data_IF_386028105407
#
_entry.id   IF_386028105407
#
_cell.length_a   1.000
_cell.length_b   1.000
_cell.length_c   1.000
_cell.angle_alpha   90.00
_cell.angle_beta   90.00
_cell.angle_gamma   90.00
#
_symmetry.space_group_name_H-M   'P 1'
#
loop_
_entity.id
_entity.type
_entity.pdbx_description
1 polymer ?
#
# COMPACT_ATOMS: atom_id res chain seq x y z
N UNK A 1 -11.80 -8.30 0.68
CA UNK A 1 -12.81 -8.08 -0.07
C UNK A 1 -14.03 -7.13 0.56
N UNK A 2 -13.58 -5.76 0.76
CA UNK A 2 -14.60 -4.88 1.41
C UNK A 2 -15.79 -5.05 0.67
N UNK A 3 -17.10 -5.77 1.24
CA UNK A 3 -18.50 -6.21 0.10
C UNK A 3 -19.09 -5.18 -0.16
N UNK A 4 -18.65 -3.43 0.36
CA UNK A 4 -19.59 -2.65 0.24
C UNK A 4 -21.09 -2.81 0.89
N UNK A 5 -20.68 -3.69 1.66
CA UNK A 5 -21.33 -3.82 2.79
C UNK A 5 -21.90 -2.46 4.29
N UNK A 6 -23.00 -2.07 3.43
CA UNK A 6 -23.96 -1.28 4.58
C UNK A 6 -24.83 -1.86 5.23
N UNK A 7 -24.46 -1.89 6.69
CA UNK A 7 -25.64 -2.47 7.53
C UNK A 7 -24.98 -4.38 6.82
N UNK A 8 -24.04 -4.91 7.06
CA UNK A 8 -23.93 -6.77 6.44
C UNK A 8 -24.75 -6.91 4.99
N UNK A 9 -25.61 -6.17 4.22
CA UNK A 9 -25.96 -6.31 3.16
C UNK A 9 -25.58 -6.21 2.02
N UNK A 10 -24.98 -7.06 1.24
CA UNK A 10 -24.53 -7.10 0.06
C UNK A 10 -25.45 -6.18 -0.99
N UNK A 11 -24.47 -4.63 -1.47
CA UNK A 11 -25.97 -4.23 -2.74
C UNK A 11 -25.90 -4.83 -3.73
N UNK A 12 -26.68 -5.96 -4.00
CA UNK A 12 -26.62 -6.44 -5.63
C UNK A 12 -27.05 -5.57 -6.41
N UNK A 13 -27.76 -5.06 -6.11
CA UNK A 13 -27.95 -3.61 -7.78
C UNK A 13 -27.13 -2.99 -8.47
N UNK A 14 -25.62 -3.00 -7.45
CA UNK A 14 -24.68 -2.33 -7.35
C UNK A 14 -23.47 -3.19 -8.26
N UNK A 15 -24.01 -4.20 -8.32
CA UNK A 15 -22.50 -5.65 -8.67
C UNK A 15 -22.65 -5.23 -10.14
N UNK A 16 -21.63 -4.44 -10.89
CA UNK A 16 -21.76 -4.10 -12.43
C UNK A 16 -21.69 -5.39 -13.04
N UNK A 17 -22.63 -5.07 -14.13
CA UNK A 17 -22.98 -6.50 -15.18
C UNK A 17 -21.14 -6.80 -16.03
N UNK A 18 -21.18 -7.54 -15.39
CA UNK A 18 -19.51 -7.98 -16.08
C UNK A 18 -19.33 -9.18 -16.93
N UNK A 19 -19.08 -9.73 -18.34
CA UNK A 19 -18.93 -10.62 -18.51
C UNK A 19 -18.24 -11.64 -17.72
N UNK A 20 -17.37 -11.33 -16.84
CA UNK A 20 -17.08 -12.35 -15.69
C UNK A 20 -16.25 -11.85 -15.02
N UNK A 21 -16.60 -12.39 -13.80
CA UNK A 21 -15.89 -11.93 -12.07
C UNK A 21 -15.00 -12.87 -11.65
N UNK A 22 -13.78 -12.43 -11.22
CA UNK A 22 -12.46 -13.29 -10.30
C UNK A 22 -12.08 -12.74 -8.91
N UNK A 23 -12.56 -13.97 -8.07
CA UNK A 23 -12.38 -14.26 -7.06
C UNK A 23 -10.64 -14.74 -6.67
N UNK A 24 -10.37 -14.13 -5.76
CA UNK A 24 -9.33 -14.25 -4.84
C UNK A 24 -9.75 -14.86 -3.62
N UNK A 25 -9.04 -15.48 -2.54
CA UNK A 25 -8.79 -16.35 -1.27
C UNK A 25 -7.93 -15.38 -0.81
N UNK A 26 -6.50 -15.20 -1.71
CA UNK A 26 -5.29 -14.03 -0.81
C UNK A 26 -5.97 -12.97 -0.22
N UNK A 27 -7.45 -12.42 -0.30
CA UNK A 27 -7.46 -10.68 -0.05
C UNK A 27 -8.84 -11.14 0.59
N UNK A 28 -9.82 -12.05 0.90
CA UNK A 28 -10.93 -12.67 1.94
C UNK A 28 -9.92 -12.98 3.02
N UNK A 29 -9.30 -14.06 2.96
CA UNK A 29 -8.46 -14.96 3.91
C UNK A 29 -7.20 -14.70 4.35
N UNK A 30 -6.22 -15.29 3.06
CA UNK A 30 -4.62 -14.99 3.29
C UNK A 30 -3.95 -15.79 1.83
N UNK A 31 -3.54 -14.91 1.50
CA UNK A 31 -2.24 -14.85 0.50
C UNK A 31 -1.34 -16.10 0.61
N UNK A 32 -1.24 -16.72 1.70
CA UNK A 32 -0.47 -18.15 1.52
C UNK A 32 -1.27 -19.44 1.00
N UNK A 33 -2.91 -19.00 1.16
CA UNK A 33 -4.07 -20.05 0.73
C UNK A 33 -3.82 -19.09 -1.08
N UNK A 34 -3.66 -20.29 -2.46
CA UNK A 34 -2.97 -19.92 -3.41
C UNK A 34 -4.65 -20.52 -4.23
N UNK A 35 -5.36 -19.68 -3.62
CA UNK A 35 -7.02 -20.59 -4.33
C UNK A 35 -7.59 -19.23 -4.70
N UNK A 36 -8.48 -19.52 -6.18
CA UNK A 36 -9.33 -18.28 -6.47
C UNK A 36 -10.37 -18.97 -7.46
N UNK A 37 -11.41 -18.16 -8.11
CA UNK A 37 -12.23 -18.83 -8.77
C UNK A 37 -12.65 -17.88 -9.87
N UNK A 38 -13.08 -18.43 -10.89
CA UNK A 38 -13.69 -17.13 -12.13
C UNK A 38 -14.75 -17.49 -12.21
N UNK A 39 -15.92 -16.90 -12.34
CA UNK A 39 -17.17 -17.14 -12.31
C UNK A 39 -17.40 -16.38 -13.92
N UNK A 40 -18.35 -16.89 -14.67
CA UNK A 40 -18.92 -16.81 -16.03
C UNK A 40 -19.99 -16.63 -16.27
N UNK A 41 -20.53 -15.46 -16.97
CA UNK A 41 -21.79 -15.45 -17.48
C UNK A 41 -22.34 -16.63 -18.79
N UNK A 42 -23.46 -17.04 -18.80
CA UNK A 42 -23.09 -17.68 -19.91
C UNK A 42 -23.22 -17.89 -20.78
N UNK A 43 -23.30 -16.68 -21.46
CA UNK A 43 -22.91 -16.20 -22.75
C UNK A 43 -22.19 -14.59 -22.51
N UNK A 44 -21.33 -14.74 -22.98
CA UNK A 44 -20.75 -15.45 -24.44
C UNK A 44 -19.71 -16.53 -23.94
N UNK A 45 -19.88 -17.87 -24.57
CA UNK A 45 -19.02 -18.83 -24.44
C UNK A 45 -17.51 -18.65 -24.16
N UNK A 46 -16.91 -17.75 -25.48
CA UNK A 46 -15.63 -17.68 -25.72
C UNK A 46 -14.45 -17.40 -24.38
N UNK A 47 -15.19 -16.99 -23.27
CA UNK A 47 -14.35 -16.45 -21.96
C UNK A 47 -13.92 -17.92 -21.24
N UNK A 48 -15.08 -18.85 -21.29
CA UNK A 48 -14.86 -19.89 -20.69
C UNK A 48 -13.55 -20.66 -21.79
N UNK A 49 -14.01 -20.64 -22.86
CA UNK A 49 -13.08 -21.61 -23.42
C UNK A 49 -11.50 -21.43 -23.79
N UNK A 50 -11.42 -19.50 -23.74
CA UNK A 50 -10.32 -19.21 -23.80
C UNK A 50 -9.08 -19.33 -22.33
N UNK A 51 -10.21 -19.35 -20.90
CA UNK A 51 -9.37 -19.57 -19.82
C UNK A 51 -9.48 -21.08 -19.38
N UNK A 52 -9.85 -21.99 -19.84
CA UNK A 52 -10.09 -23.38 -20.03
C UNK A 52 -8.43 -23.86 -21.15
N UNK A 53 -8.19 -23.31 -21.99
CA UNK A 53 -7.20 -23.06 -22.92
C UNK A 53 -5.65 -22.36 -22.49
N UNK A 54 -6.00 -22.06 -21.46
CA UNK A 54 -4.82 -20.97 -20.98
C UNK A 54 -4.47 -21.70 -19.44
N UNK A 55 -5.60 -22.30 -18.97
CA UNK A 55 -5.02 -22.86 -17.67
C UNK A 55 -4.57 -24.75 -18.68
N UNK A 56 -4.74 -25.50 -19.26
CA UNK A 56 -3.97 -26.26 -19.95
C UNK A 56 -2.77 -26.50 -20.20
N UNK A 57 -2.98 -25.10 -21.04
CA UNK A 57 -1.23 -25.25 -21.60
C UNK A 57 -0.65 -24.67 -19.82
N UNK A 58 -1.25 -24.49 -19.04
CA UNK A 58 -0.25 -23.88 -17.81
C UNK A 58 0.49 -24.94 -17.16
N UNK A 59 -0.01 -26.46 -17.42
CA UNK A 59 -0.12 -27.68 -16.41
C UNK A 59 1.43 -28.37 -16.18
N UNK A 60 2.32 -28.02 -15.29
CA UNK A 60 3.03 -28.73 -15.11
C UNK A 60 2.81 -29.60 -13.44
N UNK A 61 3.88 -30.89 -13.63
CA UNK A 61 3.15 -31.89 -12.39
C UNK A 61 3.88 -30.86 -10.59
N UNK A 62 4.32 -30.28 -10.69
CA UNK A 62 4.76 -29.03 -9.60
C UNK A 62 3.46 -28.13 -9.15
N UNK A 63 2.39 -28.13 -10.26
CA UNK A 63 0.82 -27.93 -9.95
C UNK A 63 0.11 -28.71 -9.45
N UNK A 64 0.14 -30.34 -9.53
CA UNK A 64 -0.70 -31.13 -8.89
C UNK A 64 -0.55 -31.39 -7.70
N UNK A 65 0.16 -31.47 -6.97
CA UNK A 65 0.66 -31.87 -5.64
C UNK A 65 0.52 -30.61 -4.46
N UNK A 66 0.64 -29.01 -5.02
CA UNK A 66 0.24 -28.19 -4.76
C UNK A 66 -1.14 -27.93 -4.77
N UNK A 67 -1.86 -28.40 -5.60
CA UNK A 67 -3.54 -28.75 -5.78
C UNK A 67 -4.65 -29.14 -5.09
N UNK A 68 -4.19 -30.36 -4.62
CA UNK A 68 -4.81 -31.34 -3.30
C UNK A 68 -4.40 -30.49 -1.85
N UNK A 69 -3.45 -29.95 -1.40
CA UNK A 69 -3.34 -29.24 -0.48
C UNK A 69 -4.26 -27.96 -0.62
N UNK A 70 -4.43 -27.25 -1.83
CA UNK A 70 -4.88 -26.00 -2.28
C UNK A 70 -6.39 -26.10 -2.11
N UNK A 71 -7.01 -27.63 -2.21
CA UNK A 71 -8.10 -27.54 -3.03
C UNK A 71 -8.62 -28.44 -1.66
N UNK A 72 -8.51 -28.73 -0.58
CA UNK A 72 -8.68 -29.15 1.03
C UNK A 72 -8.95 -27.88 1.62
N UNK A 73 -7.44 -26.94 1.23
CA UNK A 73 -7.77 -25.87 2.13
C UNK A 73 -8.78 -25.26 1.75
N UNK A 74 -8.70 -24.83 0.42
CA UNK A 74 -10.37 -24.52 -0.68
C UNK A 74 -11.00 -24.65 0.45
N UNK A 75 -11.74 -25.59 0.55
CA UNK A 75 -12.76 -26.74 0.90
C UNK A 75 -12.81 -26.29 1.94
N UNK A 76 -12.00 -26.20 3.32
CA UNK A 76 -12.00 -26.26 4.52
C UNK A 76 -12.02 -24.33 5.31
N UNK A 77 -11.67 -23.43 4.16
CA UNK A 77 -12.44 -22.08 4.02
C UNK A 77 -13.55 -21.85 3.66
N UNK A 78 -14.08 -22.24 2.90
CA UNK A 78 -15.61 -22.68 2.10
C UNK A 78 -16.40 -22.99 2.86
N UNK A 79 -16.20 -24.07 3.74
CA UNK A 79 -16.96 -24.65 5.46
C UNK A 79 -17.18 -23.54 6.32
N UNK A 80 -15.71 -22.95 6.45
CA UNK A 80 -16.08 -21.62 7.68
C UNK A 80 -16.46 -20.49 7.09
N UNK A 81 -16.11 -20.27 6.26
CA UNK A 81 -17.31 -18.82 5.49
C UNK A 81 -18.71 -19.24 5.63
N UNK A 82 -19.21 -20.51 4.71
CA UNK A 82 -20.08 -20.69 4.44
C UNK A 82 -21.01 -21.46 6.16
N UNK A 83 -20.38 -21.75 7.21
CA UNK A 83 -20.83 -21.70 8.14
C UNK A 83 -22.15 -21.39 8.47
N UNK A 84 -21.96 -20.47 8.88
CA UNK A 84 -23.40 -19.57 8.72
C UNK A 84 -23.78 -18.34 7.78
N UNK A 85 -25.06 -18.30 7.63
CA UNK A 85 -25.42 -17.01 6.93
C UNK A 85 -24.35 -15.88 6.51
N UNK A 86 -23.92 -15.75 5.75
CA UNK A 86 -22.50 -14.43 5.40
C UNK A 86 -23.42 -12.92 6.00
N UNK A 87 -24.84 -12.70 6.08
CA UNK A 87 -25.15 -12.14 6.93
C UNK A 87 -24.94 -11.72 8.37
N UNK A 88 -24.81 -13.00 8.66
CA UNK A 88 -24.66 -13.19 10.65
C UNK A 88 -23.51 -12.27 10.82
N UNK A 89 -23.90 -11.58 12.20
CA UNK A 89 -22.91 -10.63 12.25
C UNK A 89 -21.90 -11.58 13.02
N UNK A 90 -22.41 -12.89 13.76
CA UNK A 90 -21.38 -14.06 14.10
C UNK A 90 -20.80 -15.25 13.07
N UNK A 91 -20.68 -14.63 11.92
CA UNK A 91 -20.33 -15.34 10.61
C UNK A 91 -18.59 -14.87 10.42
N UNK A 92 -18.02 -15.53 10.03
CA UNK A 92 -16.58 -14.78 9.29
C UNK A 92 -16.73 -13.50 9.09
N UNK A 93 -17.43 -13.77 7.83
CA UNK A 93 -17.87 -12.61 7.09
C UNK A 93 -17.95 -11.53 8.07
N UNK A 94 -19.13 -11.46 8.65
CA UNK A 94 -19.26 -10.82 9.91
C UNK A 94 -18.32 -10.44 10.87
N UNK A 95 -17.50 -10.77 11.44
CA UNK A 95 -16.77 -10.83 12.10
C UNK A 95 -15.43 -10.27 11.14
N UNK A 96 -15.56 -10.41 9.95
CA UNK A 96 -13.99 -9.66 8.92
C UNK A 96 -14.78 -8.53 8.71
N UNK A 97 -15.90 -8.11 8.61
CA UNK A 97 -16.37 -6.74 8.35
C UNK A 97 -16.15 -5.93 9.12
N UNK A 98 -16.58 -6.57 10.79
CA UNK A 98 -16.18 -5.77 11.83
C UNK A 98 -14.95 -5.24 12.05
N UNK A 99 -13.78 -6.42 12.06
CA UNK A 99 -12.74 -6.09 12.65
C UNK A 99 -12.04 -5.04 11.20
N UNK A 100 -12.26 -5.17 10.03
CA UNK A 100 -12.09 -4.06 9.17
C UNK A 100 -12.52 -2.33 9.42
N UNK A 101 -13.55 -2.54 10.00
CA UNK A 101 -14.58 -1.36 10.12
C UNK A 101 -13.78 -0.46 11.55
N UNK A 102 -13.46 -1.60 12.24
CA UNK A 102 -12.21 -0.81 13.24
C UNK A 102 -11.35 -0.25 12.90
N UNK A 103 -10.39 -1.29 12.04
CA UNK A 103 -9.51 -0.96 11.16
C UNK A 103 -9.40 0.49 10.51
N UNK A 104 -10.48 0.38 10.18
CA UNK A 104 -11.04 2.09 9.05
C UNK A 104 -10.86 3.27 10.21
N UNK A 105 -11.80 2.77 10.99
CA UNK A 105 -12.01 4.00 12.16
C UNK A 105 -10.70 4.50 12.89
N UNK A 106 -10.12 3.52 13.01
CA UNK A 106 -8.95 3.84 13.79
C UNK A 106 -7.88 4.81 12.91
N UNK A 107 -8.05 4.53 11.94
CA UNK A 107 -7.51 5.66 10.57
C UNK A 107 -8.03 6.56 10.08
N UNK A 108 -9.32 6.43 9.93
CA UNK A 108 -10.06 8.00 9.80
C UNK A 108 -10.09 9.10 11.11
N UNK A 109 -10.07 8.54 12.23
CA UNK A 109 -10.05 9.25 13.27
C UNK A 109 -8.24 9.90 13.58
N UNK A 110 -7.61 9.01 13.30
CA UNK A 110 -6.51 9.65 13.55
C UNK A 110 -5.39 10.39 12.38
N UNK A 111 -6.19 10.42 11.09
CA UNK A 111 -5.59 11.53 10.17
C UNK A 111 -7.14 12.68 9.83
N UNK A 112 -7.76 12.65 10.74
CA UNK A 112 -9.18 13.31 11.45
C UNK A 112 -8.15 14.67 10.90
N UNK A 113 -8.52 15.84 10.10
CA UNK A 113 -8.17 17.26 9.77
C UNK A 113 -6.78 17.17 9.76
N UNK A 114 -6.18 16.00 9.13
CA UNK A 114 -4.42 16.42 8.94
C UNK A 114 -4.20 17.13 7.98
N UNK A 115 -3.83 18.25 7.95
CA UNK A 115 -3.07 19.54 7.26
C UNK A 115 -1.64 18.48 6.20
N UNK A 116 -1.66 17.44 6.27
CA UNK A 116 -0.58 16.74 5.38
C UNK A 116 -0.77 15.98 4.43
N UNK A 117 -2.33 15.13 4.49
CA UNK A 117 -2.80 14.26 4.07
C UNK A 117 -4.16 14.01 4.09
N UNK A 118 -4.69 13.45 3.12
CA UNK A 118 -6.12 13.14 3.79
C UNK A 118 -6.35 12.20 2.89
N UNK A 119 -7.51 11.16 3.67
CA UNK A 119 -7.95 10.07 3.45
C UNK A 119 -9.00 9.94 2.17
N UNK A 120 -9.15 9.22 0.91
CA UNK A 120 -10.18 9.79 0.15
C UNK A 120 -11.09 8.55 -0.56
N UNK A 121 -10.77 7.10 0.15
CA UNK A 121 -11.73 5.78 -0.08
C UNK A 121 -11.53 5.23 1.17
N UNK A 122 -12.85 6.09 2.28
CA UNK A 122 -12.92 6.08 2.94
C UNK A 122 -14.21 4.18 2.93
N UNK A 123 -13.94 3.42 3.98
CA UNK A 123 -14.28 1.87 4.22
C UNK A 123 -14.02 1.11 2.52
N UNK A 124 -13.54 1.76 1.89
CA UNK A 124 -13.52 1.23 0.33
C UNK A 124 -12.24 -0.01 0.34
N UNK A 125 -12.36 -1.05 1.38
CA UNK A 125 -11.87 -2.17 1.23
C UNK A 125 -10.26 -2.56 1.95
N UNK A 126 -9.30 -3.28 1.27
CA UNK A 126 -8.07 -3.72 2.68
C UNK A 126 -7.11 -2.59 2.28
N UNK A 127 -7.01 -1.22 2.15
CA UNK A 127 -6.25 0.01 1.69
C UNK A 127 -6.77 0.96 2.05
N UNK A 128 -6.18 1.87 2.65
CA UNK A 128 -6.42 3.37 2.98
C UNK A 128 -5.71 3.57 2.18
N UNK A 129 -6.09 5.23 1.12
CA UNK A 129 -5.77 5.45 0.22
C UNK A 129 -5.37 7.15 0.50
N UNK A 130 -4.41 7.75 1.12
CA UNK A 130 -3.91 8.62 1.26
C UNK A 130 -3.38 9.81 0.24
N UNK A 131 -3.84 11.16 -0.30
CA UNK A 131 -3.51 11.97 -1.06
C UNK A 131 -2.92 13.50 -0.24
N UNK A 132 -2.11 13.52 -0.59
CA UNK A 132 -0.93 14.82 0.36
C UNK A 132 -2.02 15.84 0.00
N UNK A 133 -1.77 16.97 0.63
CA UNK A 133 -2.45 17.95 0.27
C UNK A 133 -1.56 19.42 0.20
N UNK A 134 -1.78 20.54 -0.27
CA UNK A 134 -0.99 21.74 -0.44
C UNK A 134 -0.97 22.17 1.14
N UNK A 135 0.31 22.35 1.55
CA UNK A 135 1.79 22.73 0.74
C UNK A 135 2.49 21.78 0.52
N UNK A 136 2.06 20.36 1.13
CA UNK A 136 2.73 19.20 0.82
C UNK A 136 2.77 18.30 -0.14
N UNK A 137 2.29 18.78 -1.00
CA UNK A 137 2.49 18.36 -2.63
C UNK A 137 3.73 18.24 -2.86
N UNK A 138 4.51 17.01 -3.89
CA UNK A 138 5.90 16.90 -3.91
C UNK A 138 6.88 16.80 -3.09
N UNK A 139 6.56 17.17 -1.60
CA UNK A 139 7.57 16.82 -0.93
C UNK A 139 7.86 15.16 -0.80
N UNK A 140 7.07 14.41 -1.43
CA UNK A 140 7.40 13.13 -1.45
C UNK A 140 7.83 12.97 -2.72
N UNK A 141 9.35 12.46 -2.82
CA UNK A 141 9.67 12.60 -4.20
C UNK A 141 10.47 11.30 -4.14
N UNK A 142 9.83 10.05 -3.89
CA UNK A 142 10.49 8.89 -4.11
C UNK A 142 9.19 8.07 -4.04
N UNK A 143 9.78 6.26 -4.56
CA UNK A 143 8.48 5.33 -4.03
C UNK A 143 8.20 4.97 -2.48
N UNK A 144 9.12 5.06 -1.95
CA UNK A 144 9.31 4.93 -0.43
C UNK A 144 8.65 6.44 0.18
N UNK A 145 7.53 6.19 1.05
CA UNK A 145 6.78 7.20 1.34
C UNK A 145 7.34 7.63 2.61
N UNK A 146 8.06 8.77 2.55
CA UNK A 146 8.99 8.94 3.85
C UNK A 146 8.34 9.95 4.69
N UNK A 147 6.13 10.79 4.34
CA UNK A 147 6.03 11.07 5.43
C UNK A 147 5.94 9.67 6.72
N UNK A 148 5.50 8.70 5.67
CA UNK A 148 4.57 7.89 6.80
C UNK A 148 6.24 6.94 7.31
N UNK A 149 6.90 6.60 7.13
CA UNK A 149 8.40 6.25 7.28
C UNK A 149 9.08 6.96 8.34
N UNK A 150 9.61 8.11 8.04
CA UNK A 150 10.52 9.13 9.11
C UNK A 150 9.46 10.25 9.50
N UNK A 151 8.30 10.20 9.58
CA UNK A 151 7.63 10.95 10.48
C UNK A 151 7.05 10.12 11.92
N UNK A 152 5.84 8.92 10.69
CA UNK A 152 5.22 7.81 11.88
C UNK A 152 5.85 6.84 12.12
N UNK A 153 6.80 6.70 11.44
CA UNK A 153 7.27 5.16 11.91
C UNK A 153 6.87 3.86 11.29
N UNK A 154 6.14 3.73 9.91
CA UNK A 154 4.78 2.89 9.34
C UNK A 154 5.86 2.99 8.04
N UNK A 155 6.06 1.11 7.90
CA UNK A 155 5.71 1.03 6.54
C UNK A 155 4.60 0.88 5.49
N UNK A 156 4.50 2.02 4.37
CA UNK A 156 3.40 1.90 3.76
C UNK A 156 3.94 2.13 2.27
N UNK A 157 3.28 1.87 0.93
CA UNK A 157 3.82 2.21 -0.06
C UNK A 157 3.27 2.96 -0.90
N UNK A 158 4.06 3.72 -1.45
CA UNK A 158 4.26 4.94 -2.53
C UNK A 158 3.44 4.09 -3.44
N UNK A 159 2.13 4.39 -3.86
CA UNK A 159 1.36 4.02 -5.27
C UNK A 159 1.99 5.31 -6.41
N UNK A 160 2.86 4.76 -6.99
CA UNK A 160 3.38 5.73 -7.81
C UNK A 160 2.33 6.25 -9.22
N UNK A 161 1.53 6.82 -9.49
CA UNK A 161 0.38 7.08 -9.92
C UNK A 161 0.76 6.38 -12.11
N UNK A 162 1.82 6.54 -12.25
CA UNK A 162 2.57 5.45 -13.22
C UNK A 162 1.83 4.72 -13.81
N UNK A 163 1.59 3.52 -12.62
CA UNK A 163 0.76 2.37 -12.99
C UNK A 163 -0.49 2.52 -13.67
N UNK A 164 -1.24 3.39 -13.48
CA UNK A 164 -2.76 3.84 -14.15
C UNK A 164 -2.39 4.14 -15.35
N UNK A 165 -1.45 4.46 -15.98
CA UNK A 165 -0.73 5.11 -17.70
C UNK A 165 -2.07 6.09 -17.51
N UNK A 166 -1.99 7.30 -16.78
CA UNK A 166 -2.90 8.49 -16.51
C UNK A 166 -1.87 9.42 -15.85
N UNK A 167 -2.27 10.68 -15.69
CA UNK A 167 -1.79 12.21 -15.22
C UNK A 167 -2.65 12.05 -14.22
N UNK A 168 -1.93 12.19 -12.83
CA UNK A 168 -2.52 12.48 -11.59
C UNK A 168 -3.26 13.46 -11.56
N UNK A 169 -2.98 15.34 -12.71
CA UNK A 169 -3.59 16.31 -12.19
C UNK A 169 -5.03 16.03 -13.29
N UNK A 170 -4.99 14.91 -14.12
CA UNK A 170 -6.58 14.50 -14.17
C UNK A 170 -7.13 14.17 -14.21
N UNK A 171 -7.20 13.72 -12.22
CA UNK A 171 -8.03 13.52 -11.36
C UNK A 171 -8.27 14.15 -10.15
N UNK A 172 -7.42 14.75 -9.92
CA UNK A 172 -6.77 15.51 -8.68
C UNK A 172 -6.83 16.89 -8.74
N UNK A 173 -6.27 17.20 -10.24
CA UNK A 173 -6.50 18.90 -10.30
C UNK A 173 -4.76 19.18 -10.80
N UNK A 174 -4.33 20.53 -10.92
CA UNK A 174 -3.11 21.13 -11.22
C UNK A 174 -1.99 20.59 -9.57
N UNK A 175 -1.16 20.74 -9.90
CA UNK A 175 0.25 20.11 -8.53
C UNK A 175 0.17 19.10 -8.43
N UNK A 176 -0.34 18.14 -8.48
CA UNK A 176 -0.17 16.48 -8.16
C UNK A 176 1.05 15.85 -9.11
N UNK A 177 1.23 15.29 -8.18
CA UNK A 177 2.44 14.33 -8.73
C UNK A 177 2.29 13.04 -9.07
N UNK A 178 3.37 12.20 -9.34
CA UNK A 178 3.44 11.08 -9.47
C UNK A 178 3.18 10.38 -8.05
N UNK A 179 4.36 10.92 -7.10
CA UNK A 179 4.09 10.24 -5.65
C UNK A 179 3.81 11.00 -4.64
N UNK A 180 2.70 11.96 -4.80
CA UNK A 180 1.51 12.39 -4.07
C UNK A 180 0.60 11.34 -3.01
N UNK A 181 0.72 10.43 -3.62
CA UNK A 181 -0.06 8.94 -3.23
C UNK A 181 0.47 7.90 -2.19
N UNK A 182 -0.20 8.19 -0.96
CA UNK A 182 0.33 6.72 -0.54
C UNK A 182 -0.68 5.74 0.21
N UNK A 183 -0.52 4.40 -0.46
CA UNK A 183 -1.41 3.21 0.02
C UNK A 183 -0.82 2.67 1.15
N UNK A 184 -2.06 2.22 2.46
CA UNK A 184 -1.59 1.78 3.44
C UNK A 184 -2.47 0.46 3.36
N UNK A 185 -1.92 -0.28 4.08
CA UNK A 185 -2.60 -2.16 3.61
C UNK A 185 -3.08 -2.23 5.02
N UNK A 186 -4.67 -2.60 5.19
CA UNK A 186 -5.20 -2.70 6.37
C UNK A 186 -5.30 -4.26 6.57
N UNK A 187 -3.91 -5.21 6.81
CA UNK A 187 -3.69 -6.36 6.78
C UNK A 187 -3.39 -7.30 8.13
N UNK A 188 -3.10 -5.83 8.81
CA UNK A 188 -2.61 -6.64 10.19
C UNK A 188 -3.54 -6.28 11.17
N UNK A 189 -3.15 -6.60 12.40
CA UNK A 189 -3.76 -6.39 13.72
C UNK A 189 -4.32 -5.07 13.97
N UNK A 190 -5.36 -5.09 14.74
CA UNK A 190 -6.17 -3.70 15.00
C UNK A 190 -5.29 -2.32 15.59
N UNK A 191 -4.51 -3.28 16.50
CA UNK A 191 -3.62 -2.37 17.38
C UNK A 191 -2.55 -1.85 16.67
N UNK A 192 -2.18 -2.27 15.44
CA UNK A 192 -1.01 -1.30 14.49
C UNK A 192 -1.97 -0.30 14.45
N UNK A 193 -3.12 -0.36 13.78
CA UNK A 193 -3.52 1.14 13.17
C UNK A 193 -4.10 1.83 14.01
N UNK A 194 -4.22 1.39 15.52
CA UNK A 194 -4.42 2.29 16.20
C UNK A 194 -3.33 2.90 17.04
N UNK A 195 -2.51 2.00 16.87
CA UNK A 195 -0.45 3.20 17.01
C UNK A 195 -0.68 4.28 15.99
N UNK A 196 -1.01 3.60 14.58
CA UNK A 196 -0.58 4.34 13.35
C UNK A 196 -1.49 5.79 13.70
N UNK A 197 -2.53 5.61 14.12
CA UNK A 197 -3.63 6.72 13.86
C UNK A 197 -3.17 7.44 15.56
N UNK A 198 -2.55 6.94 16.98
CA UNK A 198 -2.21 7.69 17.69
C UNK A 198 -0.65 8.44 17.25
N UNK A 199 -0.16 8.13 16.22
CA UNK A 199 0.73 9.01 15.87
C UNK A 199 0.60 9.90 15.19
N UNK A 200 -0.34 10.06 14.10
CA UNK A 200 -1.02 10.70 13.21
C UNK A 200 -1.89 11.79 14.02
N UNK A 201 -2.07 11.62 14.58
CA UNK A 201 -3.34 12.50 15.64
C UNK A 201 -2.40 13.57 16.36
N UNK A 202 -0.94 13.00 16.75
CA UNK A 202 0.14 13.97 17.39
C UNK A 202 0.77 14.59 16.42
N UNK A 203 1.08 13.94 15.53
CA UNK A 203 2.18 15.10 14.34
C UNK A 203 1.24 15.71 13.18
N UNK A 204 -0.39 15.27 12.95
CA UNK A 204 -0.72 16.06 12.78
C UNK A 204 -1.41 17.56 13.47
N UNK A 205 -1.95 17.39 14.73
CA UNK A 205 -2.50 18.43 15.62
C UNK A 205 -0.78 19.52 15.92
N UNK A 206 0.28 18.73 16.29
CA UNK A 206 1.26 19.72 16.03
C UNK A 206 3.09 19.38 15.27
N UNK A 207 2.99 20.22 13.84
CA UNK A 207 4.07 19.86 12.98
C UNK A 207 5.14 19.85 13.41
N UNK A 208 5.51 20.12 14.80
CA UNK A 208 6.96 20.11 15.45
C UNK A 208 6.90 18.97 16.25
N UNK A 209 5.99 18.32 16.94
CA UNK A 209 6.05 16.96 17.55
C UNK A 209 6.84 15.61 16.82
N UNK A 210 7.10 14.83 17.57
CA UNK A 210 8.09 13.92 16.84
C UNK A 210 7.32 12.67 18.00
N UNK A 211 7.05 11.72 17.80
CA UNK A 211 6.42 10.65 17.88
C UNK A 211 8.00 9.23 18.32
N UNK A 212 8.86 9.71 18.30
CA UNK A 212 9.61 8.76 18.57
C UNK A 212 11.10 9.42 18.41
N UNK A 213 11.83 9.05 19.34
CA UNK A 213 13.35 9.82 19.20
C UNK A 213 14.42 9.68 18.11
N UNK A 214 14.00 8.65 17.32
CA UNK A 214 15.00 8.52 16.07
C UNK A 214 13.93 8.69 14.89
N UNK A 215 12.44 9.37 14.89
CA UNK A 215 11.97 9.92 13.91
C UNK A 215 11.76 11.28 13.99
N UNK A 216 11.72 12.23 12.81
CA UNK A 216 11.19 13.27 12.89
C UNK A 216 10.01 13.58 12.58
N UNK A 217 10.05 15.20 13.02
CA UNK A 217 8.71 16.24 12.99
C UNK A 217 8.03 16.94 11.76
N UNK A 218 7.03 17.12 11.10
CA UNK A 218 6.77 17.67 10.04
C UNK A 218 7.75 18.51 8.98
N UNK A 219 7.52 19.32 9.97
CA UNK A 219 8.71 20.40 9.77
C UNK A 219 9.53 19.76 9.24
N UNK A 220 10.71 19.12 10.40
CA UNK A 220 11.84 18.75 9.94
C UNK A 220 11.83 17.71 8.33
N UNK A 221 11.26 17.22 8.70
CA UNK A 221 10.57 16.03 7.45
C UNK A 221 10.54 16.87 6.03
N UNK A 222 9.89 18.11 6.09
CA UNK A 222 9.43 19.04 4.73
C UNK A 222 11.03 20.16 4.46
N UNK A 223 11.63 20.05 5.66
CA UNK A 223 13.09 20.62 5.54
C UNK A 223 14.30 19.84 4.74
N UNK A 224 14.23 17.89 5.41
CA UNK A 224 15.33 17.28 5.04
C UNK A 224 14.82 17.04 3.51
N UNK A 225 13.63 17.12 2.99
CA UNK A 225 13.00 16.43 2.21
C UNK A 225 13.79 17.22 0.90
N UNK A 226 13.35 18.71 0.82
CA UNK A 226 13.46 19.78 0.40
C UNK A 226 15.18 19.89 -0.13
N UNK A 227 15.98 19.86 1.23
CA UNK A 227 17.34 19.84 1.20
C UNK A 227 18.05 18.96 0.13
N UNK A 228 17.72 17.93 0.58
CA UNK A 228 17.85 16.32 -0.24
C UNK A 228 17.51 16.42 -1.73
N UNK A 229 16.09 16.95 -2.36
CA UNK A 229 16.05 17.35 -3.45
C UNK A 229 16.70 18.20 -4.08
N UNK A 230 17.29 19.81 -3.53
CA UNK A 230 17.84 20.52 -4.22
C UNK A 230 20.14 19.55 -4.36
N UNK A 231 20.36 19.17 -3.67
CA UNK A 231 21.58 18.73 -3.65
C UNK A 231 21.40 17.38 -4.55
N UNK A 232 20.37 16.41 -4.81
CA UNK A 232 20.17 15.48 -5.61
C UNK A 232 20.10 16.07 -7.08
N UNK A 233 19.67 17.02 -7.28
CA UNK A 233 19.09 18.19 -8.30
C UNK A 233 20.88 18.18 -9.25
N UNK A 234 21.41 18.57 -8.33
CA UNK A 234 23.74 18.88 -8.17
C UNK A 234 24.09 18.21 -8.58
N UNK A 235 24.62 17.89 -7.40
CA UNK A 235 26.39 16.66 -6.96
C UNK A 235 26.22 15.53 -6.56
N UNK A 236 24.81 14.75 -6.07
CA UNK A 236 24.49 14.07 -5.25
C UNK A 236 24.88 14.12 -4.14
N UNK A 237 25.37 12.93 -3.51
CA UNK A 237 26.29 12.26 -2.16
C UNK A 237 27.40 11.25 -2.46
N UNK A 238 28.03 11.48 -1.95
CA UNK A 238 29.43 10.20 -2.13
C UNK A 238 29.68 9.78 -1.09
N UNK A 239 29.14 9.78 -0.05
CA UNK A 239 29.26 9.20 1.23
C UNK A 239 27.95 9.11 1.98
N UNK A 240 27.81 8.13 3.08
CA UNK A 240 26.39 8.33 4.14
C UNK A 240 27.15 9.60 5.45
N UNK A 241 28.21 9.38 5.05
CA UNK A 241 28.61 10.65 6.20
C UNK A 241 28.50 12.19 5.27
N UNK A 242 29.21 12.66 4.47
CA UNK A 242 28.62 13.30 3.28
C UNK A 242 27.31 13.72 3.54
N UNK A 243 26.23 12.97 3.26
CA UNK A 243 24.72 13.30 3.36
C UNK A 243 24.20 13.45 4.89
N UNK A 244 25.07 12.93 6.16
CA UNK A 244 24.39 12.84 7.29
C UNK A 244 24.92 15.00 7.53
N UNK A 245 25.96 15.00 6.88
CA UNK A 245 26.91 16.57 7.32
C UNK A 245 25.43 17.33 6.25
N UNK A 246 25.64 17.00 5.27
CA UNK A 246 24.68 18.05 4.59
C UNK A 246 23.31 18.24 5.50
N UNK A 247 22.72 16.89 5.95
CA UNK A 247 21.09 17.51 6.58
C UNK A 247 21.31 17.62 7.97
N UNK A 248 22.70 18.21 8.35
CA UNK A 248 22.24 18.27 10.03
C UNK A 248 22.85 19.72 9.57
N UNK A 249 23.78 20.46 8.67
CA UNK A 249 23.43 22.11 8.42
C UNK A 249 22.27 22.24 7.51
N UNK A 250 21.76 21.58 6.93
CA UNK A 250 20.28 21.87 6.49
C UNK A 250 19.14 21.95 7.43
N UNK A 251 19.24 21.04 8.25
CA UNK A 251 18.46 21.37 9.51
C UNK A 251 19.27 20.71 10.73
N UNK A 252 19.65 21.97 11.80
CA UNK A 252 20.64 21.75 12.36
C UNK A 252 19.84 21.25 13.77
N UNK A 253 18.53 21.47 14.08
CA UNK A 253 17.60 20.81 14.84
C UNK A 253 17.68 19.23 15.09
N UNK A 254 18.42 18.63 14.22
CA UNK A 254 17.84 16.52 13.95
C UNK A 254 19.10 16.46 14.91
N UNK A 255 18.87 15.39 15.42
CA UNK A 255 19.98 14.53 16.75
C UNK A 255 20.43 13.71 15.94
N UNK A 256 21.20 12.66 16.44
CA UNK A 256 21.87 11.94 15.44
C UNK A 256 21.51 11.17 15.30
N UNK A 257 20.36 10.21 16.29
CA UNK A 257 19.39 8.94 15.71
C UNK A 257 18.79 9.75 14.46
N UNK A 258 18.26 10.82 14.41
CA UNK A 258 17.01 10.97 13.06
C UNK A 258 18.44 11.29 11.89
N UNK A 259 19.54 11.99 12.06
CA UNK A 259 20.10 12.27 10.79
C UNK A 259 20.79 10.32 10.42
N UNK A 260 20.89 9.62 11.21
CA UNK A 260 21.02 8.52 10.80
C UNK A 260 20.05 7.55 10.05
N UNK A 261 18.75 8.14 10.59
CA UNK A 261 17.79 7.49 10.18
C UNK A 261 17.00 7.90 8.80
N UNK A 262 17.08 9.34 8.58
CA UNK A 262 17.10 9.79 7.37
C UNK A 262 18.34 9.87 6.40
N UNK A 263 19.08 9.45 6.80
CA UNK A 263 20.37 9.12 5.68
C UNK A 263 20.19 7.77 5.22
N UNK A 264 20.18 6.87 6.02
CA UNK A 264 19.71 5.61 5.51
C UNK A 264 18.63 5.61 4.39
N UNK A 265 17.36 6.01 4.99
CA UNK A 265 16.04 5.83 4.41
C UNK A 265 16.20 5.96 3.15
N UNK A 266 16.91 7.19 2.70
CA UNK A 266 17.19 7.76 1.33
C UNK A 266 17.96 6.70 0.67
N UNK A 267 19.29 5.69 1.01
CA UNK A 267 20.03 5.25 0.00
C UNK A 267 18.90 3.39 -0.31
N UNK A 268 17.92 2.95 0.76
CA UNK A 268 16.97 2.37 0.34
C UNK A 268 15.89 2.87 -0.70
N UNK A 269 15.48 4.05 -0.97
CA UNK A 269 14.43 4.94 -1.62
C UNK A 269 15.32 5.12 -3.01
N UNK A 270 16.83 5.56 -3.13
CA UNK A 270 17.57 5.23 -4.32
C UNK A 270 17.77 4.32 -4.92
N UNK A 271 18.08 3.43 -4.29
CA UNK A 271 18.31 1.63 -4.52
C UNK A 271 17.44 1.63 -5.18
N UNK A 272 15.73 1.45 -4.63
CA UNK A 272 14.53 1.15 -5.35
C UNK A 272 14.05 1.50 -6.48
N UNK A 273 14.40 3.25 -6.29
CA UNK A 273 13.90 3.90 -8.31
C UNK A 273 15.01 3.68 -8.95
N UNK A 274 16.15 3.70 -8.75
CA UNK A 274 17.16 3.18 -9.50
C UNK A 274 16.70 1.30 -10.21
N UNK A 275 16.32 0.52 -9.15
CA UNK A 275 15.58 -0.67 -9.80
C UNK A 275 14.52 -0.55 -10.78
N UNK A 276 13.81 0.42 -10.16
CA UNK A 276 12.30 1.38 -11.25
C UNK A 276 12.55 1.69 -12.09
N UNK A 277 13.34 2.70 -12.16
CA UNK A 277 13.84 3.41 -13.45
C UNK A 277 14.35 2.59 -14.60
N UNK A 278 14.95 1.02 -14.33
CA UNK A 278 15.86 0.24 -15.11
C UNK A 278 14.39 -0.14 -16.11
N UNK A 279 13.32 -0.49 -15.05
CA UNK A 279 12.03 -0.83 -16.18
C UNK A 279 10.95 -0.06 -16.96
N UNK A 280 11.92 1.58 -17.34
CA UNK A 280 11.61 2.32 -18.58
C UNK A 280 11.87 1.96 -19.50
N UNK A 281 10.68 2.23 -20.66
CA UNK A 281 10.01 3.19 -20.57
C UNK A 281 8.35 2.34 -20.38
N UNK A 282 8.66 1.32 -20.31
CA UNK A 282 7.27 0.09 -20.36
C UNK A 282 6.91 -0.26 -18.86
N UNK A 283 7.50 -0.24 -18.23
CA UNK A 283 7.19 -0.48 -16.09
C UNK A 283 6.94 -1.77 -16.27
N UNK A 284 6.43 -3.04 -17.17
CA UNK A 284 6.23 -4.51 -17.10
C UNK A 284 6.47 -4.90 -16.12
N UNK A 285 5.28 -5.45 -15.36
CA UNK A 285 4.72 -5.95 -14.37
C UNK A 285 6.08 -7.26 -13.49
N UNK A 286 6.53 -7.84 -15.18
CA UNK A 286 7.29 -9.02 -14.99
C UNK A 286 8.89 -8.43 -14.46
N UNK A 287 9.19 -7.22 -15.62
CA UNK A 287 9.81 -5.93 -15.03
C UNK A 287 10.59 -5.77 -13.79
N UNK A 288 9.05 -5.26 -13.11
CA UNK A 288 9.44 -4.82 -11.80
C UNK A 288 9.37 -5.98 -10.56
N UNK A 289 8.63 -6.95 -10.69
CA UNK A 289 9.12 -8.26 -9.91
C UNK A 289 10.32 -8.38 -9.64
N UNK A 290 11.20 -8.60 -11.25
CA UNK A 290 12.62 -8.82 -11.12
C UNK A 290 13.21 -8.13 -10.50
N UNK A 291 13.08 -6.40 -10.15
CA UNK A 291 14.23 -5.65 -9.85
C UNK A 291 14.18 -5.37 -8.70
N UNK A 292 13.04 -5.35 -7.90
CA UNK A 292 12.57 -4.87 -6.57
C UNK A 292 11.98 -6.26 -6.02
N UNK A 293 11.38 -7.67 -6.59
CA UNK A 293 10.62 -8.24 -6.11
C UNK A 293 11.39 -9.93 -5.56
N UNK A 294 12.67 -9.66 -5.64
CA UNK A 294 13.67 -10.79 -5.76
C UNK A 294 14.20 -10.30 -4.22
N UNK A 295 13.86 -11.27 -3.24
CA UNK A 295 14.96 -11.43 -1.95
C UNK A 295 16.27 -11.69 -2.30
N UNK A 296 17.37 -10.77 -2.36
CA UNK A 296 18.73 -11.18 -2.73
C UNK A 296 19.25 -11.93 -1.20
N UNK A 297 19.77 -13.25 -1.55
CA UNK A 297 20.13 -13.95 -0.39
C UNK A 297 21.47 -13.02 0.63
N UNK A 298 21.82 -12.47 -0.15
CA UNK A 298 23.34 -11.70 0.31
C UNK A 298 23.49 -10.24 0.83
N UNK A 299 21.76 -10.14 1.50
CA UNK A 299 21.62 -8.50 1.51
C UNK A 299 21.77 -8.74 3.59
N UNK A 300 22.21 -9.67 4.26
CA UNK A 300 22.17 -10.04 5.79
C UNK A 300 24.19 -10.21 6.07
#
# INVERSE_FOLDING_TARGET
MYLGARDFQIPKDEIPDCSAWSFSISKIYSAAARAGWIMYKKEPVSNHEAMVAAIDTSQTMTHGSLSEWTWHGQQQLFKAFMSKPLDDPTSWIGAYTEIMREKWDAILEGFADCPVAQLSNDYSGAYAWFVFQEPYLGVQDSSTPSFFRDVLGVHATTYSWGFRGATPSDFYGEGYGFNDFTRLQLYRDLAVYEEVGRRAKIVCADLDASVASNLVSVNQWVQASTATRSRRLGEGYETFEDRKRHLKESVPSLTERQLHHLANGQVEGERTDAAIASCAPDYTTHCLFRSIGVFKPDDF
#
